data_IF_161606457382
#
_entry.id   IF_161606457382
#
_cell.length_a   1.000
_cell.length_b   1.000
_cell.length_c   1.000
_cell.angle_alpha   90.00
_cell.angle_beta   90.00
_cell.angle_gamma   90.00
#
_symmetry.space_group_name_H-M   'P 1'
#
loop_
_entity.id
_entity.type
_entity.pdbx_description
1 polymer ?
#
# COMPACT_ATOMS: atom_id res chain seq x y z
N UNK A 1 13.16 48.02 -34.45
CA UNK A 1 13.54 47.90 -33.22
C UNK A 1 13.77 48.86 -32.64
N UNK A 2 12.95 49.50 -31.36
CA UNK A 2 13.72 51.12 -31.33
C UNK A 2 14.75 51.60 -30.62
N UNK A 3 15.80 52.03 -31.07
CA UNK A 3 16.71 52.21 -30.45
C UNK A 3 16.82 52.74 -28.80
N UNK A 4 17.89 52.20 -28.25
CA UNK A 4 18.09 52.18 -26.73
C UNK A 4 18.11 53.64 -26.03
N UNK A 5 16.74 54.38 -25.04
CA UNK A 5 17.05 55.87 -24.54
C UNK A 5 18.06 55.91 -24.13
N UNK A 6 18.91 54.97 -23.86
CA UNK A 6 20.06 54.99 -23.26
C UNK A 6 21.04 53.67 -23.70
N UNK A 7 22.33 54.05 -24.29
CA UNK A 7 23.38 53.06 -24.68
C UNK A 7 24.49 53.36 -24.39
N UNK A 8 24.78 53.18 -22.80
CA UNK A 8 26.42 53.41 -22.58
C UNK A 8 27.16 51.94 -21.98
N UNK A 9 28.38 52.12 -21.96
CA UNK A 9 29.37 50.35 -22.24
C UNK A 9 29.12 50.28 -20.36
N UNK A 10 28.43 50.88 -19.50
CA UNK A 10 28.15 50.16 -18.29
C UNK A 10 26.49 49.43 -18.85
N UNK A 11 25.60 50.18 -19.24
CA UNK A 11 24.39 49.56 -19.50
C UNK A 11 24.94 47.85 -20.65
N UNK A 12 25.63 48.00 -21.27
CA UNK A 12 25.89 46.88 -22.13
C UNK A 12 26.74 45.61 -21.09
N UNK A 13 27.55 46.18 -20.18
CA UNK A 13 28.32 45.07 -19.26
C UNK A 13 27.12 44.52 -18.49
N UNK A 14 25.69 45.64 -17.65
CA UNK A 14 25.20 45.39 -16.94
C UNK A 14 24.33 44.38 -17.91
N UNK A 15 23.94 44.60 -18.82
CA UNK A 15 22.89 43.46 -19.38
C UNK A 15 23.90 42.04 -19.64
N UNK A 16 24.69 42.36 -20.04
CA UNK A 16 25.55 41.03 -20.51
C UNK A 16 25.62 40.17 -19.09
N UNK A 17 25.80 40.94 -17.58
CA UNK A 17 26.01 40.33 -16.50
C UNK A 17 24.31 39.37 -16.16
N UNK A 18 23.71 40.09 -16.56
CA UNK A 18 22.41 39.79 -16.19
C UNK A 18 21.77 38.74 -17.04
N UNK A 19 21.96 38.40 -18.36
CA UNK A 19 22.30 37.41 -20.05
C UNK A 19 23.16 36.14 -18.61
N UNK A 20 23.97 36.55 -18.28
CA UNK A 20 24.49 35.22 -17.64
C UNK A 20 24.16 35.19 -16.75
N UNK A 21 23.59 35.33 -15.67
CA UNK A 21 23.22 35.20 -14.86
C UNK A 21 21.96 34.13 -14.77
N UNK A 22 21.07 34.99 -15.80
CA UNK A 22 19.93 34.02 -16.42
C UNK A 22 20.29 32.27 -16.66
N UNK A 23 21.26 32.88 -17.65
CA UNK A 23 21.49 31.50 -18.03
C UNK A 23 22.16 30.84 -16.95
N UNK A 24 22.96 31.16 -16.20
CA UNK A 24 23.50 30.21 -14.88
C UNK A 24 22.51 29.46 -14.05
N UNK A 25 21.56 30.28 -13.85
CA UNK A 25 20.55 30.18 -12.84
C UNK A 25 19.33 28.52 -13.66
N UNK A 26 19.32 29.09 -14.89
CA UNK A 26 18.16 28.47 -15.85
C UNK A 26 19.14 26.73 -15.54
N UNK A 27 20.30 26.81 -16.32
CA UNK A 27 21.08 25.87 -16.16
C UNK A 27 21.42 24.98 -14.60
N UNK A 28 21.75 25.95 -13.80
CA UNK A 28 21.58 24.95 -12.41
C UNK A 28 19.94 24.65 -12.17
N UNK A 29 19.23 25.06 -12.47
CA UNK A 29 17.24 24.42 -12.24
C UNK A 29 17.41 23.45 -13.06
N UNK A 30 17.47 23.64 -14.17
CA UNK A 30 17.74 22.08 -15.31
C UNK A 30 18.58 21.09 -14.96
N UNK A 31 19.92 21.22 -14.37
CA UNK A 31 20.38 20.50 -13.82
C UNK A 31 20.13 19.31 -12.53
N UNK A 32 19.18 20.53 -11.80
CA UNK A 32 18.68 19.93 -10.35
C UNK A 32 17.43 19.35 -10.85
N UNK A 33 16.50 19.84 -11.54
CA UNK A 33 14.65 19.34 -12.28
C UNK A 33 14.35 17.99 -11.91
N UNK A 34 13.35 17.39 -11.45
CA UNK A 34 13.00 16.62 -11.32
C UNK A 34 12.53 15.63 -12.94
N UNK A 35 12.16 16.77 -13.80
CA UNK A 35 12.22 16.69 -15.34
C UNK A 35 13.12 16.04 -15.86
N UNK A 36 14.57 15.80 -15.42
CA UNK A 36 15.83 15.94 -16.06
C UNK A 36 15.97 14.79 -15.33
N UNK A 37 15.95 14.19 -14.32
CA UNK A 37 16.22 13.37 -13.48
C UNK A 37 14.83 11.84 -13.47
N UNK A 38 14.13 11.87 -14.52
CA UNK A 38 13.22 11.17 -14.91
C UNK A 38 12.74 10.73 -16.21
N UNK A 39 12.86 9.14 -16.01
CA UNK A 39 12.33 8.97 -17.99
C UNK A 39 11.17 8.43 -18.02
N UNK A 40 10.25 8.92 -19.04
CA UNK A 40 8.83 8.74 -18.66
C UNK A 40 8.29 7.94 -20.29
N UNK A 41 8.54 6.67 -20.29
CA UNK A 41 8.03 6.21 -21.59
C UNK A 41 6.39 5.76 -21.24
N UNK A 42 6.07 6.10 -22.08
CA UNK A 42 3.91 5.63 -22.06
C UNK A 42 4.15 4.45 -23.44
N UNK A 43 2.93 3.71 -23.13
CA UNK A 43 2.07 2.88 -23.88
C UNK A 43 1.36 3.29 -24.67
N UNK A 44 1.36 3.54 -25.93
CA UNK A 44 -0.20 4.22 -26.86
C UNK A 44 -0.51 2.84 -27.70
N UNK A 45 0.13 1.49 -27.43
CA UNK A 45 -0.72 0.49 -28.05
C UNK A 45 -2.00 0.00 -27.24
N UNK A 46 -2.79 -1.22 -27.74
CA UNK A 46 -3.78 -1.98 -26.78
C UNK A 46 -3.59 -2.43 -25.76
N UNK A 47 -4.23 -2.17 -25.03
CA UNK A 47 -4.28 -3.17 -23.57
C UNK A 47 -5.53 -4.16 -23.21
N UNK A 48 -4.82 -5.34 -23.77
CA UNK A 48 -6.21 -6.51 -23.94
C UNK A 48 -6.53 -6.68 -22.56
N UNK A 49 -8.09 -6.72 -22.48
CA UNK A 49 -8.99 -7.00 -21.04
C UNK A 49 -8.71 -8.40 -21.04
N UNK A 50 -7.93 -8.93 -20.03
CA UNK A 50 -8.33 -10.14 -19.80
C UNK A 50 -9.01 -11.24 -19.58
N UNK A 51 -9.12 -12.37 -20.01
CA UNK A 51 -10.71 -13.17 -20.14
C UNK A 51 -9.99 -13.70 -18.68
N UNK A 52 -11.29 -13.98 -17.77
CA UNK A 52 -11.16 -14.96 -16.05
C UNK A 52 -10.83 -15.67 -16.60
N UNK A 53 -10.17 -16.85 -15.76
CA UNK A 53 -10.07 -17.98 -15.83
C UNK A 53 -11.20 -18.97 -15.05
N UNK A 54 -11.45 -19.64 -16.23
CA UNK A 54 -12.97 -20.68 -15.95
C UNK A 54 -12.83 -21.93 -15.22
N UNK A 55 -11.29 -21.67 -15.03
CA UNK A 55 -10.61 -23.70 -13.97
C UNK A 55 -9.33 -23.15 -13.81
N UNK A 56 -9.09 -23.86 -12.68
CA UNK A 56 -7.70 -23.57 -11.97
C UNK A 56 -6.89 -24.67 -12.79
N UNK A 57 -5.64 -24.06 -13.25
CA UNK A 57 -4.45 -24.91 -14.00
C UNK A 57 -4.32 -26.43 -13.03
N UNK A 58 -4.02 -27.36 -13.75
CA UNK A 58 -3.30 -28.58 -13.17
C UNK A 58 -2.31 -28.58 -13.11
N UNK A 59 -1.38 -27.59 -13.51
CA UNK A 59 0.64 -27.70 -13.84
C UNK A 59 0.48 -26.34 -13.67
N UNK A 60 1.46 -25.69 -13.30
CA UNK A 60 2.18 -24.04 -13.28
C UNK A 60 3.06 -24.00 -13.96
N UNK A 61 3.69 -23.55 -14.92
CA UNK A 61 4.97 -23.00 -15.31
C UNK A 61 5.75 -21.43 -15.04
N UNK A 62 6.43 -21.57 -15.11
CA UNK A 62 7.17 -20.37 -15.39
C UNK A 62 7.17 -19.53 -16.53
N UNK A 63 6.63 -18.74 -16.78
CA UNK A 63 6.38 -17.83 -17.79
C UNK A 63 7.21 -17.10 -17.98
N UNK A 64 8.12 -15.75 -16.92
CA UNK A 64 8.78 -14.99 -17.12
C UNK A 64 8.93 -14.77 -15.23
N UNK A 65 10.44 -13.67 -14.68
CA UNK A 65 11.17 -13.39 -14.27
C UNK A 65 11.27 -12.25 -14.15
N UNK A 66 10.96 -11.38 -13.16
CA UNK A 66 11.43 -9.37 -13.17
C UNK A 66 11.90 -9.30 -11.40
N UNK A 67 13.08 -8.10 -10.95
CA UNK A 67 13.16 -7.72 -10.21
C UNK A 67 11.84 -6.73 -9.56
N UNK A 68 11.44 -6.91 -8.51
CA UNK A 68 10.23 -6.02 -7.88
C UNK A 68 10.83 -5.82 -5.76
N UNK A 69 11.77 -4.97 -5.94
CA UNK A 69 12.16 -4.94 -4.83
C UNK A 69 11.54 -3.68 -3.68
N UNK A 70 10.83 -3.15 -4.49
CA UNK A 70 9.57 -2.11 -3.77
C UNK A 70 8.39 -2.30 -3.76
N UNK A 71 7.79 -3.63 -3.85
CA UNK A 71 6.63 -4.48 -3.78
C UNK A 71 6.65 -5.35 -2.94
N UNK A 72 5.95 -5.42 -2.04
CA UNK A 72 5.53 -6.68 -1.17
C UNK A 72 4.42 -7.08 -1.39
N UNK A 73 3.51 -7.30 -2.24
CA UNK A 73 2.53 -8.06 -3.07
C UNK A 73 2.60 -7.73 -4.55
N UNK A 74 1.91 -8.66 -5.39
CA UNK A 74 1.82 -8.31 -6.91
C UNK A 74 0.93 -7.16 -6.98
N UNK A 75 1.61 -6.04 -7.98
CA UNK A 75 0.66 -5.12 -8.58
C UNK A 75 0.41 -5.42 -9.62
N UNK A 76 -1.17 -5.49 -9.75
CA UNK A 76 -1.98 -6.11 -10.65
C UNK A 76 -2.84 -5.54 -11.37
N UNK A 77 -3.33 -5.02 -12.04
CA UNK A 77 -4.65 -3.57 -12.74
C UNK A 77 -4.74 -3.71 -13.95
N UNK A 78 -6.03 -4.50 -14.32
CA UNK A 78 -6.45 -5.02 -15.71
C UNK A 78 -5.79 -5.82 -16.52
N UNK A 79 -5.02 -5.27 -17.37
CA UNK A 79 -3.83 -6.07 -18.15
C UNK A 79 -2.62 -6.07 -17.97
N UNK A 80 -2.60 -5.01 -16.72
CA UNK A 80 -0.98 -5.30 -16.50
C UNK A 80 -0.43 -5.56 -15.30
N UNK A 81 1.22 -6.09 -15.40
CA UNK A 81 1.48 -6.09 -13.88
C UNK A 81 3.16 -5.16 -13.83
N UNK A 82 2.69 -4.65 -12.96
CA UNK A 82 3.96 -3.83 -12.85
C UNK A 82 4.56 -4.52 -11.56
N UNK A 83 6.12 -3.90 -12.03
CA UNK A 83 7.37 -4.64 -11.36
C UNK A 83 8.16 -3.11 -10.55
N UNK A 84 8.79 -3.23 -9.60
CA UNK A 84 9.16 -2.04 -8.85
C UNK A 84 10.40 -2.10 -8.23
N UNK A 85 11.28 -1.75 -8.82
CA UNK A 85 12.98 -1.67 -8.52
C UNK A 85 13.61 -0.90 -8.85
N UNK A 86 14.39 -0.30 -7.55
CA UNK A 86 15.21 0.63 -7.96
C UNK A 86 14.34 2.27 -7.40
N UNK A 87 14.36 2.99 -8.68
CA UNK A 87 13.92 4.03 -9.04
C UNK A 87 12.43 3.86 -10.17
N UNK A 88 12.65 2.66 -11.01
CA UNK A 88 12.19 2.14 -11.93
C UNK A 88 10.76 1.52 -11.44
N UNK A 89 9.75 2.13 -11.80
CA UNK A 89 8.34 1.55 -12.43
C UNK A 89 7.80 1.14 -13.58
N UNK A 90 7.53 -0.58 -13.88
CA UNK A 90 7.80 -0.66 -15.50
C UNK A 90 6.20 -1.65 -15.11
N UNK A 91 4.97 -1.07 -16.11
CA UNK A 91 4.46 -2.22 -16.85
C UNK A 91 4.36 -3.10 -17.41
N UNK A 92 3.90 -4.21 -17.74
CA UNK A 92 4.43 -5.69 -18.25
C UNK A 92 3.24 -6.26 -18.99
N UNK A 93 3.32 -6.75 -19.49
CA UNK A 93 2.47 -7.59 -20.40
C UNK A 93 2.26 -9.05 -19.38
N UNK A 94 1.11 -9.55 -19.09
CA UNK A 94 1.35 -10.81 -17.94
C UNK A 94 1.82 -11.77 -18.04
N UNK A 95 1.57 -12.26 -19.30
CA UNK A 95 1.85 -13.03 -20.35
C UNK A 95 3.47 -13.10 -20.74
N UNK A 96 4.14 -12.46 -21.40
CA UNK A 96 5.04 -12.06 -22.04
C UNK A 96 6.32 -11.99 -21.44
N UNK A 97 5.70 -10.91 -19.92
CA UNK A 97 6.36 -9.90 -19.29
C UNK A 97 7.71 -8.82 -19.98
N UNK A 98 7.00 -8.59 -21.27
CA UNK A 98 7.19 -7.35 -22.22
C UNK A 98 6.79 -6.16 -21.63
N UNK A 99 8.09 -5.77 -21.45
CA UNK A 99 7.70 -3.60 -20.82
C UNK A 99 6.86 -3.21 -21.91
N UNK A 100 6.02 -2.56 -21.39
CA UNK A 100 5.00 -1.49 -22.37
C UNK A 100 5.12 0.00 -22.05
N UNK A 101 5.19 0.08 -20.88
CA UNK A 101 5.57 1.32 -20.37
C UNK A 101 6.73 1.52 -18.99
N UNK A 102 7.27 2.69 -18.83
CA UNK A 102 8.24 2.85 -17.98
C UNK A 102 8.51 4.26 -17.16
N UNK A 103 8.45 4.09 -15.99
CA UNK A 103 8.38 5.42 -15.15
C UNK A 103 9.68 5.68 -14.24
N UNK A 104 10.78 5.94 -14.53
CA UNK A 104 11.76 6.01 -13.91
C UNK A 104 12.31 7.31 -13.61
N UNK A 105 12.92 7.46 -12.22
CA UNK A 105 13.39 8.26 -11.24
C UNK A 105 14.90 8.28 -10.85
N UNK A 106 15.28 9.02 -10.84
CA UNK A 106 16.74 9.34 -10.12
C UNK A 106 16.38 9.39 -8.14
N UNK A 107 15.79 8.13 -7.94
CA UNK A 107 15.25 8.36 -6.62
C UNK A 107 15.06 7.23 -6.27
N UNK A 108 15.14 6.80 -4.91
CA UNK A 108 14.88 5.39 -4.36
C UNK A 108 13.12 5.62 -4.20
N UNK A 109 12.63 4.14 -4.58
CA UNK A 109 11.28 3.63 -4.61
C UNK A 109 10.78 3.44 -2.83
N UNK A 110 10.17 4.01 -1.93
CA UNK A 110 9.86 3.22 -1.01
C UNK A 110 8.46 2.57 -0.97
N UNK A 111 7.47 2.76 -1.69
CA UNK A 111 6.36 1.90 -1.85
C UNK A 111 5.60 1.67 -2.86
N UNK A 112 5.41 0.55 -4.10
CA UNK A 112 4.70 1.01 -4.89
C UNK A 112 2.92 -0.33 -4.93
N UNK A 113 2.55 0.27 -5.05
CA UNK A 113 0.97 -0.46 -4.85
C UNK A 113 0.14 -0.18 -5.85
N UNK A 114 -1.01 -0.94 -5.93
CA UNK A 114 -2.33 -0.83 -6.87
C UNK A 114 -3.22 0.09 -6.37
N UNK A 115 -3.86 1.31 -6.69
CA UNK A 115 -4.85 1.57 -6.18
C UNK A 115 -6.25 2.60 -7.33
N UNK A 116 -7.14 2.05 -7.48
CA UNK A 116 -8.10 3.16 -7.92
C UNK A 116 -7.93 2.60 -9.89
N UNK A 117 -7.20 1.54 -10.31
CA UNK A 117 -7.03 1.65 -11.34
C UNK A 117 -5.82 1.72 -11.96
N UNK A 118 -4.73 2.83 -11.08
CA UNK A 118 -3.06 2.82 -11.22
C UNK A 118 -2.37 2.55 -10.28
N UNK A 119 -1.37 2.47 -11.00
CA UNK A 119 -0.43 2.29 -10.34
C UNK A 119 0.59 2.91 -9.61
N UNK A 120 -0.13 3.25 -8.15
CA UNK A 120 0.71 4.48 -7.09
C UNK A 120 2.19 4.24 -6.57
N UNK A 121 2.92 4.98 -6.48
CA UNK A 121 4.89 5.11 -7.06
C UNK A 121 4.67 5.93 -5.82
N UNK A 122 5.10 5.45 -4.61
CA UNK A 122 6.13 6.38 -3.37
C UNK A 122 7.63 6.89 -3.17
N UNK A 123 8.12 7.97 -3.90
CA UNK A 123 9.65 7.56 -4.11
C UNK A 123 10.01 8.69 -2.86
N UNK A 124 11.14 8.57 -2.67
CA UNK A 124 12.14 9.39 -1.51
C UNK A 124 12.34 10.74 -2.23
N UNK A 125 12.07 11.47 -0.77
CA UNK A 125 12.04 13.40 -1.12
C UNK A 125 12.81 13.66 0.07
N UNK A 126 13.20 14.82 -0.31
CA UNK A 126 13.79 15.91 0.80
C UNK A 126 12.80 15.37 2.57
N UNK A 127 11.50 15.49 2.27
CA UNK A 127 10.70 15.61 3.10
C UNK A 127 10.84 13.89 4.04
N UNK A 128 11.12 12.74 3.20
CA UNK A 128 10.81 11.66 3.80
C UNK A 128 10.02 11.14 2.71
N UNK A 129 9.41 9.83 2.14
CA UNK A 129 8.73 8.92 1.46
C UNK A 129 7.47 9.43 0.70
N UNK A 130 7.42 10.78 0.40
CA UNK A 130 6.28 11.49 0.41
C UNK A 130 6.17 12.00 -1.17
N UNK A 131 6.80 11.56 -2.00
CA UNK A 131 6.68 11.73 -3.47
C UNK A 131 6.07 11.24 -3.99
N UNK A 132 4.70 10.92 -4.27
CA UNK A 132 3.97 10.39 -4.78
C UNK A 132 3.33 10.59 -6.17
N UNK A 133 3.31 9.50 -7.11
CA UNK A 133 2.66 9.69 -8.79
C UNK A 133 2.01 8.56 -8.82
N UNK A 134 0.92 8.65 -9.06
CA UNK A 134 -0.70 7.72 -9.66
C UNK A 134 0.10 7.71 -10.99
N UNK A 135 0.01 6.73 -11.75
CA UNK A 135 0.53 6.01 -12.93
C UNK A 135 -0.99 5.15 -13.70
N UNK A 136 -1.20 5.50 -14.97
CA UNK A 136 -2.54 4.97 -15.40
C UNK A 136 -1.86 3.49 -15.85
N UNK A 137 -2.28 2.38 -15.33
CA UNK A 137 -1.48 1.54 -15.36
C UNK A 137 -1.85 0.76 -16.92
N UNK A 138 -2.01 0.86 -17.97
CA UNK A 138 -2.42 0.76 -18.75
C UNK A 138 -1.29 1.16 -19.77
N UNK A 139 -1.28 3.01 -19.63
CA UNK A 139 -0.38 3.57 -20.30
C UNK A 139 0.83 3.73 -19.81
N UNK A 140 1.31 3.81 -17.80
CA UNK A 140 2.39 4.45 -17.56
C UNK A 140 2.63 6.14 -17.73
N UNK A 141 1.30 6.76 -18.38
CA UNK A 141 1.04 8.00 -18.18
C UNK A 141 0.83 8.75 -16.61
N UNK A 142 1.42 9.85 -16.59
CA UNK A 142 1.08 10.19 -14.90
C UNK A 142 -0.11 11.28 -14.71
N UNK A 143 -0.95 10.76 -13.44
CA UNK A 143 -2.19 10.86 -13.23
C UNK A 143 -1.46 12.52 -12.38
N UNK A 144 -2.28 11.45 -11.31
CA UNK A 144 -2.18 12.59 -9.94
C UNK A 144 -0.83 12.65 -9.11
N UNK A 145 -0.56 13.76 -8.90
CA UNK A 145 0.67 13.92 -7.91
C UNK A 145 0.89 14.42 -7.00
N UNK A 146 1.61 14.21 -5.90
CA UNK A 146 1.57 14.74 -4.54
C UNK A 146 2.80 14.99 -3.78
N UNK A 147 3.40 15.69 -2.90
CA UNK A 147 4.52 15.50 -1.95
C UNK A 147 4.02 16.37 -0.98
N UNK A 148 4.21 15.23 -0.16
CA UNK A 148 3.79 15.12 1.43
C UNK A 148 5.00 15.48 2.55
N UNK A 149 5.09 15.44 3.49
CA UNK A 149 5.92 15.29 4.66
C UNK A 149 5.75 14.18 4.74
N UNK A 150 6.44 13.04 5.32
CA UNK A 150 6.52 11.64 5.61
C UNK A 150 7.53 11.11 6.56
N UNK A 151 7.11 10.00 7.21
CA UNK A 151 8.89 9.16 7.60
C UNK A 151 9.36 8.89 6.16
N UNK A 152 10.59 7.91 6.92
CA UNK A 152 11.11 6.82 6.03
C UNK A 152 11.87 6.35 7.02
N UNK A 153 11.22 4.67 6.77
CA UNK A 153 10.39 4.11 5.66
C UNK A 153 9.10 4.50 5.83
N UNK A 154 7.88 4.20 5.57
CA UNK A 154 6.83 4.34 5.47
C UNK A 154 5.89 2.98 5.01
N UNK A 155 5.12 2.02 5.29
CA UNK A 155 4.01 1.68 4.52
C UNK A 155 2.63 2.53 4.01
N UNK A 156 2.43 2.01 2.73
CA UNK A 156 0.94 2.09 2.37
C UNK A 156 -0.14 0.84 2.53
N UNK A 157 -1.48 1.08 2.67
CA UNK A 157 -2.49 0.76 2.95
C UNK A 157 -3.79 0.97 2.24
N UNK A 158 -4.31 -0.19 1.45
CA UNK A 158 -5.31 0.22 0.74
C UNK A 158 -6.67 -0.26 1.18
N UNK A 159 -7.32 0.96 1.51
CA UNK A 159 -8.49 1.22 2.52
C UNK A 159 -9.53 1.68 1.79
N UNK A 160 -10.29 0.64 0.70
CA UNK A 160 -11.50 0.78 -0.18
C UNK A 160 -11.14 2.47 -1.09
N UNK A 161 -12.12 3.37 -0.76
CA UNK A 161 -11.84 4.38 -1.76
C UNK A 161 -10.62 5.33 -1.41
N UNK A 162 -9.72 4.72 -0.19
CA UNK A 162 -8.78 5.60 0.28
C UNK A 162 -7.09 4.62 -0.12
N UNK A 163 -6.23 5.82 -0.06
CA UNK A 163 -4.94 5.30 -0.09
C UNK A 163 -3.99 5.60 1.56
N UNK A 164 -4.02 4.96 2.19
CA UNK A 164 -3.20 4.77 3.60
C UNK A 164 -1.49 5.36 3.46
N UNK A 165 -1.28 6.41 3.94
CA UNK A 165 0.90 6.47 3.84
C UNK A 165 0.97 6.69 5.24
N UNK A 166 1.52 5.36 6.13
CA UNK A 166 2.10 6.31 7.58
C UNK A 166 3.41 5.44 7.70
N UNK A 167 3.98 6.33 8.51
CA UNK A 167 5.87 5.53 9.30
C UNK A 167 4.87 5.51 10.84
N UNK A 168 6.17 5.53 11.45
CA UNK A 168 6.32 5.33 12.83
C UNK A 168 5.37 6.57 13.43
N UNK A 169 5.40 8.13 12.89
CA UNK A 169 5.29 9.49 13.78
C UNK A 169 4.38 10.15 12.70
N UNK A 170 4.00 9.44 11.31
CA UNK A 170 3.08 10.20 10.63
C UNK A 170 2.28 8.96 9.66
N UNK A 171 1.13 9.97 9.56
CA UNK A 171 -0.37 9.16 8.52
C UNK A 171 -0.53 9.91 7.99
N UNK A 172 -0.45 9.91 6.69
CA UNK A 172 -1.61 10.75 5.58
C UNK A 172 -2.56 9.90 4.82
N UNK A 173 -3.52 10.18 4.57
CA UNK A 173 -4.56 9.46 3.99
C UNK A 173 -5.20 10.36 2.82
N UNK A 174 -5.31 9.46 1.77
CA UNK A 174 -5.56 10.47 0.36
C UNK A 174 -6.55 9.64 -0.41
N UNK A 175 -7.27 10.33 -1.49
CA UNK A 175 -8.42 9.85 -2.24
C UNK A 175 -7.77 9.52 -3.48
N UNK A 176 -8.49 8.74 -4.93
CA UNK A 176 -8.12 8.82 -5.77
C UNK A 176 -7.43 9.94 -6.80
N UNK A 177 -7.71 11.30 -6.37
CA UNK A 177 -7.03 11.99 -7.28
C UNK A 177 -5.84 12.62 -6.13
N UNK A 178 -5.09 11.79 -5.65
CA UNK A 178 -4.11 11.95 -4.02
C UNK A 178 -4.32 13.40 -3.52
N UNK A 179 -5.35 13.84 -3.45
CA UNK A 179 -6.23 14.97 -2.33
C UNK A 179 -5.88 14.32 -0.95
N UNK A 180 -5.45 15.03 0.26
CA UNK A 180 -4.95 14.51 1.53
C UNK A 180 -6.71 14.85 2.05
N UNK A 181 -7.20 13.61 2.47
CA UNK A 181 -8.13 13.61 3.16
C UNK A 181 -7.74 13.77 4.90
N UNK A 182 -7.20 13.01 5.02
CA UNK A 182 -6.71 13.02 6.88
C UNK A 182 -4.88 13.68 6.66
N UNK A 183 -4.47 14.29 7.65
CA UNK A 183 -3.11 14.57 8.25
C UNK A 183 -3.09 13.77 9.80
N UNK A 184 -2.35 12.87 10.15
CA UNK A 184 -2.59 12.79 11.47
C UNK A 184 -1.04 12.26 12.10
N UNK A 185 -0.75 13.02 13.26
CA UNK A 185 0.64 12.55 14.39
C UNK A 185 1.09 13.62 13.88
N UNK A 186 2.78 13.47 13.46
CA UNK A 186 4.03 14.89 13.78
C UNK A 186 3.48 15.49 12.31
N UNK A 187 3.56 17.05 12.66
CA UNK A 187 3.30 17.99 12.17
C UNK A 187 4.54 19.10 12.57
N UNK A 188 5.57 18.90 11.35
CA UNK A 188 7.02 20.19 11.39
C UNK A 188 6.97 21.80 11.50
N UNK A 189 5.83 21.93 10.57
CA UNK A 189 5.22 22.97 10.94
C UNK A 189 3.66 23.99 10.56
N UNK A 190 3.29 23.96 11.79
CA UNK A 190 1.82 23.52 12.46
C UNK A 190 1.45 25.14 12.15
N UNK A 191 -0.05 25.53 10.86
CA UNK A 191 -0.73 26.59 10.37
C UNK A 191 -1.34 27.05 11.95
N UNK A 192 -2.11 25.64 12.14
CA UNK A 192 -2.69 25.98 13.53
C UNK A 192 -2.29 25.31 14.37
N UNK A 193 -1.65 26.04 15.41
CA UNK A 193 -1.54 25.31 16.93
C UNK A 193 -2.66 24.48 17.57
N UNK A 194 -2.35 23.22 18.00
CA UNK A 194 -3.73 21.93 18.32
C UNK A 194 -4.40 21.81 17.45
N UNK A 195 -3.77 21.69 16.27
CA UNK A 195 -4.69 21.18 15.07
C UNK A 195 -4.83 19.31 15.29
N UNK A 196 -4.04 18.86 15.66
CA UNK A 196 -3.83 17.28 15.56
C UNK A 196 -4.43 17.04 17.27
N UNK A 197 -5.34 16.21 17.28
CA UNK A 197 -5.80 15.32 18.56
C UNK A 197 -4.51 14.85 19.71
N UNK A 198 -3.59 14.01 18.78
CA UNK A 198 -2.13 13.77 19.46
C UNK A 198 -1.30 13.82 18.87
N UNK A 199 0.32 13.93 19.15
CA UNK A 199 1.26 14.03 18.75
C UNK A 199 2.43 13.44 19.37
N UNK A 200 3.50 12.64 18.74
CA UNK A 200 4.30 12.13 19.06
C UNK A 200 4.06 10.51 20.01
N UNK A 201 2.82 10.33 19.39
CA UNK A 201 2.83 8.42 19.02
C UNK A 201 3.71 7.73 18.05
N UNK A 202 3.61 6.51 18.66
CA UNK A 202 4.45 5.63 17.48
C UNK A 202 3.35 5.02 16.85
N UNK A 203 2.64 5.46 15.52
CA UNK A 203 1.77 4.34 14.40
C UNK A 203 2.40 2.83 14.72
N UNK A 204 1.77 2.10 15.48
CA UNK A 204 1.91 0.47 15.04
C UNK A 204 1.10 -0.01 13.68
N UNK A 205 -0.16 0.35 13.39
CA UNK A 205 -1.07 -0.38 12.35
C UNK A 205 -2.09 0.71 12.19
N UNK A 206 -2.66 0.72 11.17
CA UNK A 206 -3.49 1.63 10.13
C UNK A 206 -4.41 0.77 9.19
N UNK A 207 -5.72 0.77 9.30
CA UNK A 207 -6.75 0.74 8.28
C UNK A 207 -7.86 1.14 7.93
N UNK A 208 -8.85 1.79 7.28
CA UNK A 208 -9.82 2.41 7.04
C UNK A 208 -10.81 1.56 6.02
N UNK A 209 -12.03 1.68 6.95
CA UNK A 209 -13.48 1.26 5.53
C UNK A 209 -14.37 3.54 5.52
N UNK A 210 -15.39 2.81 4.81
CA UNK A 210 -15.87 4.02 4.29
C UNK A 210 -16.19 5.54 5.24
N UNK A 211 -16.56 4.92 6.79
CA UNK A 211 -17.19 5.62 8.26
C UNK A 211 -16.21 6.00 9.39
N UNK A 212 -14.94 5.05 8.96
CA UNK A 212 -13.85 4.87 10.32
C UNK A 212 -12.49 4.93 9.92
N UNK A 213 -11.75 5.60 9.91
CA UNK A 213 -10.42 5.59 9.70
C UNK A 213 -9.60 4.91 11.33
N UNK A 214 -8.96 3.56 11.85
CA UNK A 214 -8.57 3.50 12.31
C UNK A 214 -7.00 3.21 13.08
N UNK A 215 -6.58 3.90 13.91
CA UNK A 215 -5.19 3.57 14.06
C UNK A 215 -4.43 2.76 15.54
N UNK A 216 -4.10 2.32 15.41
CA UNK A 216 -3.55 1.68 16.52
C UNK A 216 -1.87 2.14 17.08
N UNK A 217 -1.96 2.75 18.43
CA UNK A 217 -1.10 3.67 18.33
C UNK A 217 0.02 3.59 19.68
N UNK A 218 0.98 3.59 19.87
CA UNK A 218 1.86 3.38 21.04
C UNK A 218 2.17 4.78 21.57
N UNK A 219 1.26 5.63 22.76
CA UNK A 219 2.02 6.83 22.90
C UNK A 219 2.83 6.77 24.26
N UNK A 220 3.70 7.60 24.68
CA UNK A 220 4.31 7.87 25.76
C UNK A 220 3.68 8.11 27.17
N UNK A 221 3.98 7.53 28.06
CA UNK A 221 3.65 7.22 30.02
C UNK A 221 2.40 6.27 29.47
N UNK A 222 1.75 5.54 28.47
CA UNK A 222 0.76 4.45 28.29
C UNK A 222 1.17 2.73 28.46
N UNK A 223 0.68 2.08 29.40
CA UNK A 223 1.11 0.92 29.17
C UNK A 223 1.39 -0.21 27.66
N UNK A 224 0.35 0.03 27.35
CA UNK A 224 -0.07 -0.28 26.41
C UNK A 224 -0.19 0.23 24.68
N UNK A 225 -0.98 -0.58 23.48
CA UNK A 225 -1.47 0.80 22.68
C UNK A 225 -3.17 1.15 22.69
N UNK A 226 -2.63 2.42 22.19
CA UNK A 226 -4.03 2.80 22.08
C UNK A 226 -5.26 2.59 20.73
N UNK A 227 -6.23 2.59 20.70
CA UNK A 227 -6.82 2.44 19.24
C UNK A 227 -7.21 4.02 19.55
N UNK A 228 -7.65 4.39 18.12
CA UNK A 228 -8.10 5.69 17.99
C UNK A 228 -8.67 5.84 16.54
N UNK A 229 -9.79 5.84 16.74
CA UNK A 229 -11.07 6.02 15.91
C UNK A 229 -11.28 7.40 15.16
N UNK A 230 -11.01 7.60 13.75
CA UNK A 230 -10.65 9.16 13.12
C UNK A 230 -11.90 8.73 12.11
N UNK A 231 -12.84 10.12 11.84
CA UNK A 231 -13.38 9.96 10.87
C UNK A 231 -12.41 10.32 9.43
N UNK A 232 -12.44 9.09 8.56
CA UNK A 232 -11.83 9.76 7.17
C UNK A 232 -12.01 10.82 6.32
N UNK A 233 -12.91 11.64 6.39
CA UNK A 233 -13.38 12.54 5.90
C UNK A 233 -13.90 13.71 6.61
N UNK A 234 -12.63 14.53 7.72
CA UNK A 234 -13.01 15.30 8.38
C UNK A 234 -12.76 16.80 7.63
N UNK A 235 -13.66 17.84 7.97
CA UNK A 235 -14.21 19.23 7.42
C UNK A 235 -12.27 19.72 6.97
N UNK A 236 -11.61 19.52 7.97
CA UNK A 236 -10.70 19.97 7.80
C UNK A 236 -9.36 19.06 7.83
N UNK A 237 -8.85 18.67 6.69
CA UNK A 237 -7.47 17.40 6.72
C UNK A 237 -6.17 18.01 8.03
N UNK A 238 -5.96 18.72 8.10
CA UNK A 238 -5.20 18.84 9.01
C UNK A 238 -5.93 19.01 10.58
N UNK A 239 -6.81 18.72 10.65
CA UNK A 239 -7.65 18.71 12.03
C UNK A 239 -8.54 17.66 11.93
N UNK A 240 -7.81 16.36 12.16
CA UNK A 240 -8.83 14.63 12.14
C UNK A 240 -9.80 14.98 13.67
N UNK A 241 -10.80 14.61 12.88
CA UNK A 241 -11.76 14.29 13.69
C UNK A 241 -11.62 13.03 14.54
N UNK A 242 -11.91 13.12 16.08
CA UNK A 242 -11.99 11.88 17.01
C UNK A 242 -12.81 11.49 17.28
N UNK A 243 -13.90 9.95 16.81
CA UNK A 243 -15.26 9.64 17.45
C UNK A 243 -14.72 8.58 18.84
N UNK A 244 -13.76 8.24 18.43
CA UNK A 244 -13.17 7.35 19.87
C UNK A 244 -11.27 7.03 19.90
N UNK A 245 -10.90 7.52 21.24
CA UNK A 245 -9.59 7.24 21.10
C UNK A 245 -9.26 6.43 23.21
N UNK A 246 -9.16 5.16 22.99
CA UNK A 246 -8.59 5.07 24.33
C UNK A 246 -7.60 4.02 24.27
N UNK A 247 -7.09 3.52 25.45
CA UNK A 247 -5.92 2.59 25.87
C UNK A 247 -6.48 1.61 25.74
N UNK A 248 -5.89 0.53 24.92
CA UNK A 248 -6.61 -0.69 25.19
C UNK A 248 -5.64 -2.05 26.69
N UNK A 249 -5.84 -2.19 27.16
CA UNK A 249 -5.01 -2.85 28.33
C UNK A 249 -4.26 -3.71 27.80
N UNK A 250 -5.09 -4.50 27.34
CA UNK A 250 -4.16 -6.02 26.63
C UNK A 250 -3.60 -6.09 25.05
N UNK A 251 -3.97 -4.84 24.69
CA UNK A 251 -3.31 -4.53 23.03
C UNK A 251 -1.60 -4.38 23.85
N UNK A 252 -0.63 -4.85 24.29
CA UNK A 252 0.77 -5.59 23.84
C UNK A 252 1.65 -5.18 22.28
N UNK A 253 2.62 -5.14 22.18
CA UNK A 253 3.46 -4.62 21.01
C UNK A 253 3.29 -5.46 19.98
N UNK A 254 2.72 -6.38 19.97
CA UNK A 254 2.29 -7.35 18.63
C UNK A 254 0.94 -7.56 18.38
N UNK A 255 0.10 -6.25 19.03
CA UNK A 255 -1.25 -6.27 18.79
C UNK A 255 -1.18 -4.98 17.15
N UNK A 256 -2.48 -5.37 16.78
CA UNK A 256 -2.45 -5.03 15.26
C UNK A 256 -3.92 -4.45 14.59
N UNK A 257 -4.16 -3.85 13.90
CA UNK A 257 -5.46 -3.65 13.39
C UNK A 257 -5.84 -4.83 12.40
N UNK A 258 -6.69 -5.72 12.10
CA UNK A 258 -6.79 -6.51 11.09
C UNK A 258 -7.70 -6.10 9.83
N UNK A 259 -8.82 -5.51 10.50
CA UNK A 259 -9.87 -4.85 9.37
C UNK A 259 -10.48 -3.44 9.80
N UNK A 260 -11.06 -2.89 8.75
CA UNK A 260 -11.94 -1.98 9.18
C UNK A 260 -13.16 -2.07 7.87
N UNK A 261 -14.34 -2.70 8.14
CA UNK A 261 -15.30 -2.73 7.62
C UNK A 261 -16.46 -1.88 8.29
N UNK A 262 -17.22 -1.17 7.36
CA UNK A 262 -18.12 0.15 7.82
C UNK A 262 -17.97 0.42 8.87
N UNK A 263 -18.56 0.67 10.22
CA UNK A 263 -18.49 1.05 11.40
C UNK A 263 -17.69 0.55 12.74
N UNK A 264 -17.22 -0.69 11.94
CA UNK A 264 -16.44 -1.58 12.94
C UNK A 264 -14.82 -1.85 12.93
N UNK A 265 -13.72 -2.21 13.85
CA UNK A 265 -12.62 -2.08 13.74
C UNK A 265 -12.93 -3.68 13.96
N UNK A 266 -11.50 -4.73 13.70
CA UNK A 266 -11.37 -5.47 14.11
C UNK A 266 -9.71 -5.33 14.54
N UNK A 267 -9.10 -5.54 16.08
CA UNK A 267 -7.81 -5.18 16.28
C UNK A 267 -7.59 -7.10 17.24
N UNK A 268 -6.24 -7.61 16.56
CA UNK A 268 -5.83 -9.05 16.78
C UNK A 268 -5.17 -8.13 18.32
N UNK A 269 -5.31 -9.29 19.02
CA UNK A 269 -4.41 -8.88 20.31
C UNK A 269 -3.88 -10.75 20.45
N UNK A 270 -2.65 -10.35 20.98
CA UNK A 270 -1.46 -11.60 21.25
C UNK A 270 -1.90 -12.48 22.57
N UNK A 271 -1.40 -13.33 22.40
CA UNK A 271 -2.14 -14.08 24.11
C UNK A 271 -0.93 -13.70 24.85
N UNK A 272 -1.68 -13.60 25.69
CA UNK A 272 -0.88 -12.95 27.30
C UNK A 272 -0.88 -13.72 28.47
N UNK A 273 -1.15 -13.60 29.63
CA UNK A 273 -0.95 -14.60 31.35
C UNK A 273 -2.36 -15.14 30.76
N UNK A 274 -3.18 -14.77 30.91
CA UNK A 274 -4.80 -14.99 31.42
C UNK A 274 -5.84 -15.25 29.86
N UNK A 275 -5.15 -14.88 28.90
CA UNK A 275 -6.33 -15.22 27.24
C UNK A 275 -5.06 -15.43 26.01
N UNK A 276 -5.86 -16.29 25.46
CA UNK A 276 -5.43 -17.21 24.17
C UNK A 276 -5.01 -15.56 23.33
N UNK A 277 -4.66 -15.77 21.74
CA UNK A 277 -5.19 -15.27 20.59
C UNK A 277 -6.25 -14.48 20.25
N UNK A 278 -6.81 -13.72 20.13
CA UNK A 278 -7.68 -13.25 19.80
C UNK A 278 -8.33 -11.74 18.98
N UNK A 279 -9.08 -11.83 18.39
CA UNK A 279 -9.72 -10.36 17.53
C UNK A 279 -11.05 -9.92 18.19
N UNK A 280 -10.54 -8.82 18.75
CA UNK A 280 -11.47 -7.94 19.64
C UNK A 280 -12.30 -7.04 18.47
N UNK A 281 -13.50 -6.59 18.07
CA UNK A 281 -14.31 -5.95 16.88
C UNK A 281 -15.07 -4.88 18.20
N UNK A 282 -14.41 -3.77 17.85
CA UNK A 282 -15.21 -2.59 18.16
C UNK A 282 -15.71 -1.62 17.22
N UNK A 283 -16.95 -1.03 17.98
CA UNK A 283 -17.43 0.10 16.87
C UNK A 283 -16.29 1.31 16.45
N UNK A 284 -17.28 2.39 15.94
CA UNK A 284 -16.90 3.57 16.03
C UNK A 284 -16.87 4.92 17.03
N UNK A 285 -17.56 4.36 18.20
CA UNK A 285 -17.49 4.85 19.63
C UNK A 285 -16.69 4.26 20.88
N UNK A 286 -15.83 3.02 20.03
CA UNK A 286 -14.63 2.46 20.95
C UNK A 286 -15.52 1.38 21.78
N UNK A 287 -16.88 0.75 21.44
CA UNK A 287 -17.01 -0.27 22.94
C UNK A 287 -16.71 -1.22 21.80
N UNK A 288 -16.09 -1.91 22.64
CA UNK A 288 -16.00 -4.02 22.42
C UNK A 288 -17.57 -4.37 22.33
N UNK A 289 -17.39 -4.88 20.82
CA UNK A 289 -19.13 -5.45 20.51
C UNK A 289 -18.98 -6.99 21.00
N UNK A 290 -17.92 -7.72 20.05
CA UNK A 290 -17.67 -8.91 20.64
C UNK A 290 -15.59 -9.36 20.52
N UNK A 291 -15.93 -10.32 20.55
CA UNK A 291 -14.29 -11.39 20.87
C UNK A 291 -14.17 -12.63 20.54
N UNK A 292 -13.38 -12.67 19.49
CA UNK A 292 -13.14 -13.88 18.83
C UNK A 292 -12.14 -14.59 19.34
N UNK A 293 -11.71 -15.96 19.44
CA UNK A 293 -10.55 -16.48 19.73
C UNK A 293 -9.70 -17.16 18.35
N UNK A 294 -9.25 -16.94 18.24
CA UNK A 294 -7.95 -17.81 17.48
C UNK A 294 -7.70 -19.05 17.74
N UNK A 295 -6.99 -20.20 17.14
CA UNK A 295 -6.19 -21.37 17.31
C UNK A 295 -4.95 -21.31 17.54
N UNK A 296 -4.36 -19.98 16.81
CA UNK A 296 -2.57 -20.29 16.77
C UNK A 296 -2.57 -18.34 17.02
N UNK A 297 -1.25 -17.89 17.47
CA UNK A 297 -1.03 -16.82 17.68
C UNK A 297 -0.28 -16.22 16.06
N UNK A 298 -0.74 -14.83 15.77
CA UNK A 298 -0.34 -14.50 14.32
C UNK A 298 1.58 -14.49 14.41
N UNK A 299 1.51 -14.75 13.00
CA UNK A 299 3.17 -14.96 13.06
C UNK A 299 3.33 -12.91 12.40
N UNK A 300 4.71 -12.94 12.06
CA UNK A 300 5.05 -12.01 11.50
C UNK A 300 4.18 -11.31 9.78
N UNK A 301 3.34 -10.14 10.47
CA UNK A 301 2.96 -9.88 9.22
C UNK A 301 2.02 -8.65 9.50
N UNK A 302 2.07 -7.65 8.67
CA UNK A 302 1.87 -6.62 9.10
C UNK A 302 0.26 -5.96 8.24
N UNK A 303 0.26 -7.12 7.49
CA UNK A 303 -1.21 -6.27 6.33
C UNK A 303 -2.30 -6.85 7.02
N UNK A 304 -3.33 -5.76 6.49
CA UNK A 304 -4.80 -6.29 7.18
C UNK A 304 -5.40 -7.30 6.16
N UNK A 305 -6.13 -7.77 6.21
CA UNK A 305 -7.23 -8.57 5.68
C UNK A 305 -8.23 -7.98 4.42
N UNK A 306 -8.07 -8.63 3.32
CA UNK A 306 -8.53 -8.01 2.27
C UNK A 306 -9.63 -8.77 2.04
N UNK A 307 -10.64 -8.48 1.38
CA UNK A 307 -12.24 -9.11 0.96
C UNK A 307 -12.05 -9.58 -0.32
N UNK A 308 -12.12 -10.80 -0.53
CA UNK A 308 -11.93 -11.99 -1.34
C UNK A 308 -12.86 -13.18 -1.45
N UNK A 309 -13.80 -13.07 -2.53
CA UNK A 309 -14.74 -14.04 -3.17
C UNK A 309 -15.96 -14.04 -1.54
N UNK A 310 -16.06 -12.98 -1.10
CA UNK A 310 -16.95 -12.42 0.04
C UNK A 310 -16.57 -12.89 1.48
N UNK A 311 -15.46 -13.23 1.73
CA UNK A 311 -15.17 -13.06 3.09
C UNK A 311 -14.06 -12.42 3.46
N UNK A 312 -13.64 -11.95 4.28
CA UNK A 312 -12.19 -11.20 4.68
C UNK A 312 -10.82 -12.40 4.93
N UNK A 313 -9.64 -12.46 3.97
CA UNK A 313 -8.66 -12.97 4.19
C UNK A 313 -7.66 -12.64 4.83
N UNK A 314 -7.55 -12.85 5.81
CA UNK A 314 -6.14 -12.56 6.98
C UNK A 314 -5.12 -13.26 6.69
N UNK A 315 -3.83 -12.75 5.68
CA UNK A 315 -2.79 -13.86 5.89
C UNK A 315 -2.40 -13.25 7.61
N UNK A 316 -2.12 -14.05 8.48
CA UNK A 316 -1.54 -13.85 9.82
C UNK A 316 -0.22 -13.87 10.00
N UNK A 317 0.60 -14.01 8.67
CA UNK A 317 2.16 -14.17 8.76
C UNK A 317 2.38 -15.87 8.63
N UNK A 318 1.41 -16.57 8.96
CA UNK A 318 1.52 -18.23 9.32
C UNK A 318 0.83 -18.98 8.41
N UNK A 319 -0.90 -18.50 8.77
CA UNK A 319 -2.21 -19.44 8.69
C UNK A 319 -2.86 -18.39 8.03
N UNK A 320 -3.81 -18.49 6.98
CA UNK A 320 -4.50 -17.63 6.49
C UNK A 320 -6.15 -18.18 6.70
N UNK A 321 -6.70 -16.82 7.90
CA UNK A 321 -8.15 -16.55 8.66
C UNK A 321 -9.34 -16.29 7.76
N UNK A 322 -9.84 -17.06 7.29
CA UNK A 322 -11.07 -16.19 6.40
C UNK A 322 -12.26 -15.61 7.78
N UNK A 323 -12.79 -14.27 7.59
CA UNK A 323 -13.32 -13.66 8.85
C UNK A 323 -14.68 -13.29 8.01
N UNK A 324 -15.91 -13.47 8.68
CA UNK A 324 -17.19 -13.24 8.05
C UNK A 324 -16.29 -11.52 7.69
N UNK A 325 -17.48 -10.93 6.85
CA UNK A 325 -17.21 -9.64 6.46
C UNK A 325 -18.53 -8.15 7.58
N UNK A 326 -19.37 -9.36 8.25
CA UNK A 326 -20.21 -8.51 9.11
C UNK A 326 -19.40 -7.90 11.17
N UNK A 327 -18.85 -8.97 11.45
CA UNK A 327 -18.84 -9.68 12.60
C UNK A 327 -17.05 -10.09 13.02
N UNK A 328 -16.46 -10.38 11.89
CA UNK A 328 -15.07 -10.50 11.83
C UNK A 328 -14.89 -12.13 12.66
N UNK A 329 -16.04 -12.73 12.68
CA UNK A 329 -15.68 -14.11 13.51
C UNK A 329 -15.26 -15.25 12.30
N UNK A 330 -14.22 -15.79 12.97
CA UNK A 330 -13.26 -16.52 12.03
C UNK A 330 -14.11 -18.00 11.83
N UNK A 331 -14.16 -18.06 10.28
CA UNK A 331 -15.34 -19.34 9.33
C UNK A 331 -14.42 -20.18 9.59
N UNK A 332 -13.22 -20.03 8.82
CA UNK A 332 -12.41 -21.20 8.52
C UNK A 332 -10.80 -21.10 8.91
N UNK A 333 -9.61 -22.06 9.04
CA UNK A 333 -8.25 -21.56 8.55
C UNK A 333 -7.63 -22.60 8.23
N UNK A 334 -6.84 -21.85 7.11
CA UNK A 334 -5.59 -23.20 6.63
C UNK A 334 -4.00 -22.33 6.88
N UNK A 335 -3.85 -23.90 7.76
CA UNK A 335 -2.28 -23.72 8.57
C UNK A 335 -1.34 -23.33 7.37
N UNK A 336 -0.32 -22.88 8.02
CA UNK A 336 1.19 -23.04 7.13
C UNK A 336 1.22 -22.66 5.91
N UNK A 337 0.22 -21.08 5.50
CA UNK A 337 0.72 -20.60 4.38
C UNK A 337 1.65 -19.35 4.31
N UNK A 338 2.20 -19.09 3.03
CA UNK A 338 3.02 -18.58 2.75
C UNK A 338 2.84 -16.82 2.74
N UNK A 339 1.58 -16.39 2.35
CA UNK A 339 1.46 -14.96 2.21
C UNK A 339 -0.37 -15.30 1.78
N UNK A 340 -0.53 -13.87 1.18
CA UNK A 340 -1.57 -14.20 0.65
C UNK A 340 -2.20 -14.11 -0.69
N UNK A 341 -2.96 -14.74 -0.54
CA UNK A 341 -4.21 -15.44 -2.06
C UNK A 341 -4.60 -14.46 -2.22
N UNK A 342 -5.38 -15.09 -3.80
CA UNK A 342 -6.06 -14.12 -4.84
C UNK A 342 -7.28 -15.52 -5.34
N UNK A 343 -7.97 -14.64 -6.06
CA UNK A 343 -9.54 -15.35 -6.55
C UNK A 343 -8.89 -16.28 -8.07
N UNK A 344 -9.13 -17.25 -8.25
CA UNK A 344 -8.54 -17.56 -9.59
C UNK A 344 -9.98 -18.81 -10.24
N UNK A 345 -10.93 -18.62 -10.73
CA UNK A 345 -12.01 -19.81 -11.08
C UNK A 345 -12.56 -19.83 -9.85
N UNK A 346 -12.90 -19.02 -9.04
CA UNK A 346 -13.95 -19.05 -7.97
C UNK A 346 -12.79 -19.44 -6.91
N UNK A 347 -12.10 -19.91 -7.12
CA UNK A 347 -11.29 -20.48 -5.64
C UNK A 347 -10.02 -19.42 -5.31
N UNK A 348 -9.59 -19.12 -3.75
CA UNK A 348 -8.93 -18.87 -3.36
C UNK A 348 -7.88 -20.02 -3.79
N UNK A 349 -7.00 -19.43 -3.98
CA UNK A 349 -5.25 -19.78 -4.43
C UNK A 349 -4.26 -19.26 -3.32
N UNK A 350 -4.29 -19.96 -2.45
CA UNK A 350 -3.17 -20.08 -1.17
C UNK A 350 -1.69 -20.25 -1.41
N UNK A 351 -1.00 -19.80 -1.48
CA UNK A 351 -0.03 -20.54 -1.00
C UNK A 351 1.06 -21.23 -0.24
N UNK A 352 1.24 -22.27 -0.38
CA UNK A 352 2.19 -23.24 0.92
C UNK A 352 3.26 -23.80 0.36
N UNK A 353 4.37 -24.13 0.54
CA UNK A 353 5.61 -24.06 0.92
C UNK A 353 6.24 -24.42 -0.91
N UNK A 354 5.38 -25.88 -1.39
CA UNK A 354 5.65 -25.99 -2.96
C UNK A 354 4.35 -26.41 -3.59
N UNK A 355 3.25 -25.68 -3.25
CA UNK A 355 2.46 -25.61 -3.82
C UNK A 355 1.27 -24.14 -4.13
N UNK A 356 0.38 -24.08 -4.96
CA UNK A 356 -0.80 -23.11 -4.43
C UNK A 356 -1.90 -24.51 -4.40
N UNK A 357 -2.66 -23.45 -3.33
CA UNK A 357 -3.74 -24.82 -2.90
C UNK A 357 -5.11 -24.05 -3.42
N UNK A 358 -6.34 -24.53 -4.27
CA UNK A 358 -7.07 -23.79 -4.36
C UNK A 358 -8.16 -24.34 -3.49
N UNK A 359 -8.79 -23.16 -2.44
CA UNK A 359 -9.66 -23.13 -1.66
C UNK A 359 -11.13 -22.43 -1.77
N UNK A 360 -12.00 -23.09 -1.65
CA UNK A 360 -13.43 -22.40 -1.19
C UNK A 360 -13.30 -21.48 -0.56
N UNK A 361 -13.56 -20.21 -1.13
CA UNK A 361 -13.16 -19.04 0.07
C UNK A 361 -14.51 -18.72 1.29
N UNK A 362 -15.52 -19.80 0.81
CA UNK A 362 -16.50 -19.43 1.74
C UNK A 362 -16.65 -20.29 3.12
N UNK A 363 -16.36 -21.61 2.42
CA UNK A 363 -16.60 -22.91 3.31
C UNK A 363 -15.17 -23.01 3.57
N UNK A 364 -13.61 -23.01 3.52
CA UNK A 364 -12.37 -23.16 3.56
C UNK A 364 -12.06 -25.13 2.85
N UNK A 365 -13.35 -25.11 2.44
CA UNK A 365 -13.35 -26.82 1.94
C UNK A 365 -11.41 -26.63 0.85
N UNK A 366 -10.74 -27.29 0.81
CA UNK A 366 -9.43 -27.77 0.11
C UNK A 366 -10.21 -28.27 -0.95
N UNK A 367 -9.27 -27.79 -2.76
CA UNK A 367 -9.62 -27.92 -3.57
C UNK A 367 -8.54 -28.39 -4.28
N UNK A 368 -8.08 -28.71 -5.93
CA UNK A 368 -6.78 -28.69 -6.15
C UNK A 368 -5.99 -27.90 -5.74
N UNK A 369 -4.78 -28.95 -5.46
CA UNK A 369 -3.39 -28.47 -5.34
C UNK A 369 -2.35 -28.35 -6.06
N UNK A 370 -2.14 -27.79 -6.52
CA UNK A 370 -0.67 -27.03 -8.26
C UNK A 370 0.29 -26.75 -7.97
N UNK A 371 1.38 -27.87 -8.24
CA UNK A 371 2.31 -27.55 -7.38
C UNK A 371 3.42 -26.60 -8.00
N UNK A 372 4.14 -25.89 -7.27
CA UNK A 372 4.92 -24.83 -7.56
C UNK A 372 6.43 -24.73 -7.16
N UNK A 373 7.01 -24.95 -7.66
CA UNK A 373 8.56 -25.40 -7.54
C UNK A 373 9.01 -23.83 -6.54
N UNK A 374 10.05 -23.45 -5.70
CA UNK A 374 9.97 -22.06 -5.36
C UNK A 374 11.50 -21.97 -5.00
N UNK A 375 12.30 -23.11 -5.08
CA UNK A 375 13.20 -22.95 -3.87
C UNK A 375 13.08 -22.59 -2.70
N UNK A 376 13.86 -21.83 -1.59
CA UNK A 376 13.39 -21.21 -0.13
C UNK A 376 12.74 -20.17 -0.11
N UNK A 377 12.10 -20.00 0.09
CA UNK A 377 11.01 -18.52 0.06
C UNK A 377 10.51 -18.70 1.71
N UNK A 378 10.12 -17.80 2.21
CA UNK A 378 9.62 -16.63 3.53
C UNK A 378 8.42 -16.63 3.20
N UNK A 379 7.75 -15.85 2.37
CA UNK A 379 6.88 -15.25 2.23
C UNK A 379 6.75 -14.95 0.62
N UNK A 380 5.36 -15.30 -0.13
CA UNK A 380 4.66 -15.47 -1.06
C UNK A 380 3.37 -14.97 -1.34
N UNK A 381 3.42 -13.72 -1.90
CA UNK A 381 2.07 -13.34 -2.21
C UNK A 381 1.39 -13.43 -3.42
N UNK A 382 0.31 -13.90 -3.68
CA UNK A 382 -0.43 -14.42 -5.11
C UNK A 382 -1.28 -13.13 -5.24
N UNK A 383 -1.12 -13.08 -6.60
CA UNK A 383 -2.35 -11.98 -7.22
C UNK A 383 -2.58 -12.33 -9.07
N UNK A 384 -3.74 -12.91 -9.59
CA UNK A 384 -4.00 -13.47 -10.66
C UNK A 384 -4.56 -12.27 -11.63
N UNK A 385 -4.14 -12.58 -12.84
CA UNK A 385 -4.00 -11.68 -13.76
C UNK A 385 -4.69 -12.37 -14.85
N UNK A 386 -6.18 -12.36 -15.13
CA UNK A 386 -6.77 -13.42 -15.96
C UNK A 386 -6.66 -14.98 -15.95
N UNK A 387 -5.89 -15.31 -16.43
CA UNK A 387 -4.97 -16.91 -16.73
C UNK A 387 -3.88 -17.30 -16.08
N UNK A 388 -2.81 -15.67 -15.92
CA UNK A 388 -1.87 -15.65 -14.93
C UNK A 388 -2.03 -15.95 -13.90
N UNK A 389 -1.05 -16.61 -12.94
CA UNK A 389 -0.74 -16.02 -11.49
C UNK A 389 0.23 -16.10 -11.08
N UNK A 390 0.75 -14.62 -10.64
CA UNK A 390 1.66 -13.59 -10.04
C UNK A 390 1.97 -14.21 -8.68
N UNK A 391 3.42 -14.17 -8.62
CA UNK A 391 4.03 -14.05 -7.15
C UNK A 391 4.97 -13.65 -6.95
N UNK A 392 5.03 -12.46 -5.90
CA UNK A 392 5.63 -12.19 -5.06
C UNK A 392 6.57 -12.53 -4.43
N UNK A 393 7.69 -13.15 -4.53
CA UNK A 393 8.87 -13.92 -3.94
C UNK A 393 9.70 -13.06 -3.37
N UNK A 394 9.84 -12.06 -2.11
CA UNK A 394 10.80 -11.59 -1.38
C UNK A 394 11.14 -10.12 -2.29
N UNK A 395 12.26 -10.22 -3.02
CA UNK A 395 12.79 -9.07 -4.13
C UNK A 395 11.85 -9.27 -5.43
N UNK A 396 11.20 -10.18 -5.80
CA UNK A 396 11.33 -11.18 -7.36
C UNK A 396 9.85 -10.85 -7.60
N UNK A 397 9.44 -11.18 -8.72
CA UNK A 397 7.72 -11.39 -9.64
C UNK A 397 8.23 -12.36 -10.23
N UNK A 398 7.34 -13.20 -10.42
CA UNK A 398 7.51 -14.45 -10.84
C UNK A 398 5.84 -15.07 -11.93
N UNK A 399 5.92 -14.81 -13.10
CA UNK A 399 4.44 -15.13 -13.71
C UNK A 399 4.23 -16.38 -14.08
N UNK A 400 3.55 -17.15 -13.53
CA UNK A 400 3.27 -18.54 -13.98
C UNK A 400 2.10 -18.40 -14.74
N UNK A 401 1.61 -20.13 -15.65
CA UNK A 401 0.30 -20.01 -16.08
C UNK A 401 0.51 -21.47 -16.46
#
# INVERSE_FOLDING_TARGET
MLAPERRTRTDLLVAAALVVTALVAASVVWLNSDARGTTSTTWDGPVPTLAAAQSLPRTLAELWRAPSTATTAPVVSGGTVATADGGAVVGRDPQSGEERWRYDRDRALCAVTEAWGDVVSVYRGPRGCGQVTALDSGSGSRGAQRSSDADDPIRVVGAGSHLIAFGESRLEMWRSDLVRTVEYGRVDAPVNPNAQPRSGCELRSADSGAEVLAVLEQCANEPTNRLTLLDPTPDDSAKPEEFASSVLPEAGGDSRIVAVVGDRTAVYLAPDDNDGPRIEVFDSEGVLLDTHALSRPAGESDDPALERGGVLVWWTGRDTVALSTTDFAPQWTVEDTLGNGDIMAGSLLLPVEDALVGVDSRTGEPGPRIDVERGTVSTVNVAVAGNVVVEQRGDELVALR
#
